data_IF_240384219373
#
_entry.id   IF_240384219373
#
_cell.length_a   1.000
_cell.length_b   1.000
_cell.length_c   1.000
_cell.angle_alpha   90.00
_cell.angle_beta   90.00
_cell.angle_gamma   90.00
#
_symmetry.space_group_name_H-M   'P 1'
#
loop_
_entity.id
_entity.type
_entity.pdbx_description
1 polymer ?
#
# COMPACT_ATOMS: atom_id res chain seq x y z
N UNK A 1 -2.17 8.41 -9.30
CA UNK A 1 -1.58 8.63 -10.41
C UNK A 1 -0.33 7.81 -10.46
N UNK A 2 -0.67 6.80 -11.07
CA UNK A 2 0.60 5.42 -10.65
C UNK A 2 1.68 6.19 -11.88
N UNK A 3 2.99 6.04 -11.07
CA UNK A 3 4.12 6.86 -11.68
C UNK A 3 4.34 4.99 -12.32
N UNK A 4 4.58 4.46 -13.39
CA UNK A 4 5.34 3.38 -13.88
C UNK A 4 6.79 3.24 -14.25
N UNK A 5 7.72 3.81 -13.91
CA UNK A 5 9.05 3.83 -14.64
C UNK A 5 8.95 1.91 -15.52
N UNK A 6 9.18 2.09 -16.61
CA UNK A 6 8.77 0.65 -17.50
C UNK A 6 9.64 -0.56 -17.68
N UNK A 7 10.07 -0.80 -16.27
CA UNK A 7 10.62 -1.74 -16.36
C UNK A 7 10.17 -2.88 -15.24
N UNK A 8 9.58 -2.73 -14.09
CA UNK A 8 9.07 -3.80 -12.96
C UNK A 8 8.87 -3.78 -12.02
N UNK A 9 7.64 -2.91 -11.62
CA UNK A 9 7.02 -2.40 -10.29
C UNK A 9 5.36 -1.73 -10.86
N UNK A 10 4.65 -2.22 -10.46
CA UNK A 10 3.46 -1.38 -10.50
C UNK A 10 3.13 -1.25 -9.04
N UNK A 11 3.21 -0.13 -8.94
CA UNK A 11 2.63 0.82 -8.36
C UNK A 11 1.44 1.57 -7.35
N UNK A 12 0.82 0.93 -6.29
CA UNK A 12 -0.56 1.59 -6.12
C UNK A 12 -0.48 2.63 -5.50
N UNK A 13 -0.94 3.68 -5.58
CA UNK A 13 -1.26 5.35 -5.21
C UNK A 13 -2.86 5.23 -4.43
N UNK A 14 -2.72 5.27 -3.27
CA UNK A 14 -4.43 5.65 -2.60
C UNK A 14 -5.16 5.09 -3.16
N UNK A 15 -5.64 3.73 -2.74
CA UNK A 15 -6.79 3.42 -2.88
C UNK A 15 -7.90 3.27 -1.23
N UNK A 16 -8.08 4.97 -1.24
CA UNK A 16 -9.18 5.11 -0.13
C UNK A 16 -10.40 4.64 -0.49
N UNK A 17 -11.50 3.95 0.59
CA UNK A 17 -12.59 3.56 0.28
C UNK A 17 -13.28 4.74 1.29
N UNK A 18 -14.81 5.21 0.82
CA UNK A 18 -15.04 5.98 1.38
C UNK A 18 -15.74 5.47 2.75
N UNK A 19 -15.88 5.84 4.56
CA UNK A 19 -16.16 5.25 5.04
C UNK A 19 -17.50 4.61 5.11
N UNK A 20 -18.38 4.92 4.14
CA UNK A 20 -19.34 4.38 4.54
C UNK A 20 -19.68 2.86 3.40
N UNK A 21 -18.94 2.83 2.26
CA UNK A 21 -19.07 1.84 1.66
C UNK A 21 -17.61 0.88 2.33
N UNK A 22 -16.53 0.61 3.55
CA UNK A 22 -16.22 -0.05 4.43
C UNK A 22 -16.98 -1.33 5.05
N UNK A 23 -16.23 -2.28 5.34
CA UNK A 23 -16.89 -3.69 5.33
C UNK A 23 -17.91 -4.27 4.36
N UNK A 24 -18.28 -3.82 3.83
CA UNK A 24 -19.25 -4.29 2.28
C UNK A 24 -18.37 -5.13 1.43
N UNK A 25 -17.22 -5.55 1.47
CA UNK A 25 -16.22 -6.35 1.03
C UNK A 25 -15.92 -5.18 -0.72
N UNK A 26 -16.20 -3.89 -1.23
CA UNK A 26 -16.13 -3.21 -1.92
C UNK A 26 -14.92 -2.83 -2.68
N UNK A 27 -13.58 -2.71 -1.17
CA UNK A 27 -12.28 -2.68 -1.34
C UNK A 27 -11.69 -3.52 -1.46
N UNK A 28 -12.02 -5.02 -1.08
CA UNK A 28 -11.21 -6.28 -1.26
C UNK A 28 -11.30 -6.37 -3.31
N UNK A 29 -12.82 -6.32 -3.81
CA UNK A 29 -13.41 -5.93 -5.36
C UNK A 29 -12.28 -5.33 -5.77
N UNK A 30 -12.07 -4.33 -5.49
CA UNK A 30 -10.85 -3.23 -6.10
C UNK A 30 -9.31 -3.57 -6.23
N UNK A 31 -8.92 -4.13 -5.17
CA UNK A 31 -7.90 -4.43 -5.16
C UNK A 31 -7.60 -5.89 -5.68
N UNK A 32 -8.21 -6.75 -5.71
CA UNK A 32 -8.32 -7.73 -6.10
C UNK A 32 -8.30 -7.75 -7.93
N UNK A 33 -9.12 -6.47 -8.61
CA UNK A 33 -9.21 -6.15 -9.55
C UNK A 33 -7.51 -5.46 -10.04
N UNK A 34 -7.14 -4.78 -9.18
CA UNK A 34 -6.02 -3.95 -9.21
C UNK A 34 -4.60 -5.27 -9.17
N UNK A 35 -4.38 -6.30 -8.75
CA UNK A 35 -3.47 -7.35 -8.72
C UNK A 35 -3.58 -7.62 -9.78
N UNK A 36 -4.74 -8.32 -10.49
CA UNK A 36 -5.13 -9.19 -11.91
C UNK A 36 -4.61 -7.97 -12.90
N UNK A 37 -4.63 -6.59 -12.91
CA UNK A 37 -4.43 -5.76 -14.00
C UNK A 37 -3.18 -5.24 -14.09
N UNK A 38 -2.30 -5.94 -12.56
CA UNK A 38 -0.58 -5.83 -12.51
C UNK A 38 -0.06 -6.91 -12.89
N UNK A 39 -0.90 -7.83 -13.24
CA UNK A 39 -0.40 -9.16 -14.19
C UNK A 39 0.46 -9.18 -14.75
N UNK A 40 2.14 -9.74 -15.07
CA UNK A 40 3.30 -9.19 -15.74
C UNK A 40 4.43 -8.15 -15.22
N UNK A 41 3.66 -7.63 -14.20
CA UNK A 41 4.62 -7.02 -13.23
C UNK A 41 5.61 -7.40 -12.23
N UNK A 42 6.77 -7.79 -11.78
CA UNK A 42 7.59 -8.43 -10.56
C UNK A 42 7.23 -8.20 -9.40
N UNK A 43 6.41 -7.19 -9.20
CA UNK A 43 5.82 -6.46 -7.59
C UNK A 43 4.56 -5.54 -7.69
N UNK A 44 3.75 -5.48 -6.72
CA UNK A 44 3.17 -4.48 -6.59
C UNK A 44 3.58 -4.12 -5.10
N UNK A 45 3.88 -2.61 -4.99
CA UNK A 45 4.25 -1.84 -4.18
C UNK A 45 2.39 -0.97 -3.98
N UNK A 46 2.61 -1.38 -2.16
CA UNK A 46 1.46 0.43 -1.53
C UNK A 46 2.00 0.43 -0.40
N UNK A 47 1.45 1.53 0.38
CA UNK A 47 1.73 2.36 1.81
C UNK A 47 0.39 2.19 2.16
N UNK A 48 0.33 1.38 3.11
CA UNK A 48 -0.80 1.27 3.84
C UNK A 48 -0.74 2.34 5.26
N UNK A 49 -2.48 2.68 4.90
CA UNK A 49 -2.67 3.23 6.51
C UNK A 49 -2.29 2.82 7.22
N UNK A 50 -2.10 3.53 8.59
CA UNK A 50 -1.28 2.68 9.60
C UNK A 50 -3.20 2.06 10.55
N UNK A 51 -2.85 1.00 10.60
CA UNK A 51 -4.11 0.14 11.47
C UNK A 51 -4.64 -0.78 10.26
N UNK A 52 -4.29 -0.48 8.84
CA UNK A 52 -4.90 -0.91 7.54
C UNK A 52 -3.71 -1.92 7.18
N UNK A 53 -2.89 -2.59 7.77
CA UNK A 53 -2.24 -3.48 7.22
C UNK A 53 -2.46 -4.54 7.28
N UNK A 54 -3.14 -4.71 8.40
CA UNK A 54 -3.90 -6.74 8.03
C UNK A 54 -4.90 -6.55 7.44
N UNK A 55 -5.47 -5.65 6.87
CA UNK A 55 -6.51 -6.17 5.24
C UNK A 55 -5.78 -6.09 4.64
N UNK A 56 -4.57 -5.63 3.96
CA UNK A 56 -3.67 -5.67 3.05
C UNK A 56 -3.00 -7.46 3.07
N UNK A 57 -2.47 -7.69 4.14
CA UNK A 57 -2.15 -8.61 4.90
C UNK A 57 -3.02 -9.66 4.85
N UNK A 58 -4.45 -9.72 4.63
CA UNK A 58 -5.31 -10.70 3.92
C UNK A 58 -5.71 -11.01 2.40
N UNK A 59 -4.74 -9.85 1.92
CA UNK A 59 -4.83 -10.08 0.14
C UNK A 59 -3.64 -10.68 -0.06
N UNK A 60 -2.45 -10.94 0.54
CA UNK A 60 -1.37 -11.21 0.30
C UNK A 60 -0.21 -10.73 0.41
N UNK A 61 -0.35 -9.20 0.75
CA UNK A 61 0.91 -8.36 0.67
C UNK A 61 1.85 -8.85 1.98
N UNK A 62 2.98 -8.65 1.55
CA UNK A 62 3.95 -8.84 3.19
C UNK A 62 4.85 -7.64 3.23
N UNK A 63 4.92 -7.09 4.09
CA UNK A 63 6.04 -6.14 4.98
C UNK A 63 7.39 -6.30 4.48
N UNK A 64 7.73 -5.33 3.35
CA UNK A 64 9.38 -5.31 2.48
C UNK A 64 10.44 -4.83 3.93
N UNK A 65 11.21 -5.88 4.26
CA UNK A 65 12.43 -5.93 5.03
C UNK A 65 13.37 -4.45 4.91
N UNK A 66 12.90 -4.54 3.44
CA UNK A 66 14.07 -2.96 2.25
C UNK A 66 13.22 -1.86 2.20
N UNK A 67 12.13 -1.43 2.55
CA UNK A 67 11.65 -0.43 2.22
C UNK A 67 12.20 0.69 3.34
N UNK A 68 12.47 1.64 2.54
CA UNK A 68 12.82 3.14 3.27
C UNK A 68 12.29 3.71 2.96
N UNK A 69 12.31 5.11 4.14
CA UNK A 69 11.06 6.23 2.83
C UNK A 69 12.34 7.70 4.11
N UNK A 70 11.94 9.13 3.50
CA UNK A 70 12.17 10.38 3.83
C UNK A 70 11.28 11.40 4.34
N UNK A 71 10.95 11.62 5.30
CA UNK A 71 10.05 12.08 5.57
C UNK A 71 10.38 13.62 6.00
N UNK A 72 9.61 14.80 5.31
CA UNK A 72 9.97 16.45 5.96
C UNK A 72 9.77 16.69 6.99
N UNK A 73 8.76 15.68 8.13
CA UNK A 73 9.36 16.13 9.46
C UNK A 73 9.65 14.50 9.91
N UNK A 74 10.52 14.02 9.76
CA UNK A 74 11.32 12.74 10.49
C UNK A 74 10.36 12.34 11.96
N UNK A 75 10.65 12.84 12.88
CA UNK A 75 10.00 13.01 13.98
C UNK A 75 8.56 13.02 14.60
N UNK A 76 7.88 13.27 13.65
CA UNK A 76 6.34 13.15 13.60
C UNK A 76 6.05 11.85 12.71
N UNK A 77 6.70 11.40 12.09
CA UNK A 77 6.96 10.21 10.99
C UNK A 77 7.15 9.08 12.24
N UNK A 78 7.91 8.99 12.63
CA UNK A 78 8.49 8.11 13.89
C UNK A 78 7.15 8.11 14.88
N UNK A 79 6.82 9.25 15.19
CA UNK A 79 5.69 8.94 16.47
C UNK A 79 4.51 8.49 16.56
N UNK A 80 3.79 8.36 15.00
CA UNK A 80 2.89 8.26 14.32
C UNK A 80 3.33 6.42 13.61
N UNK A 81 3.96 6.03 13.95
CA UNK A 81 5.00 4.89 13.30
C UNK A 81 4.68 4.38 12.02
N UNK A 82 4.69 5.43 10.85
CA UNK A 82 5.10 5.39 9.82
C UNK A 82 6.78 5.23 9.30
N UNK A 83 7.38 5.52 10.16
CA UNK A 83 8.71 5.28 10.20
C UNK A 83 8.93 4.30 11.60
N UNK A 84 9.86 3.24 11.35
CA UNK A 84 10.83 2.62 12.41
C UNK A 84 12.04 3.68 12.94
N UNK A 85 12.33 4.21 14.53
CA UNK A 85 13.53 4.52 14.58
C UNK A 85 14.50 3.19 14.85
N UNK A 86 14.96 3.28 14.19
CA UNK A 86 16.21 2.26 14.36
C UNK A 86 16.79 1.63 15.46
#
# INVERSE_FOLDING_TARGET
MALADRLDGSYLCDVAIHPEYQGIGLGRNIINKLIELSFGHKKIILYANLGKEGFYKKLGFKKMNTAMAIFSNEQQAIDVGLLSST
#
